data_IF_922584791181
#
_entry.id   IF_922584791181
#
_cell.length_a   1.000
_cell.length_b   1.000
_cell.length_c   1.000
_cell.angle_alpha   90.00
_cell.angle_beta   90.00
_cell.angle_gamma   90.00
#
_symmetry.space_group_name_H-M   'P 1'
#
loop_
_entity.id
_entity.type
_entity.pdbx_description
1 polymer ?
#
# COMPACT_ATOMS: atom_id res chain seq x y z
N UNK A 1 6.60 -8.65 -18.49
CA UNK A 1 5.67 -8.27 -16.84
C UNK A 1 6.82 -8.49 -16.04
N UNK A 2 6.89 -7.33 -15.32
CA UNK A 2 8.30 -7.40 -13.90
C UNK A 2 6.71 -8.06 -13.00
N UNK A 3 7.65 -8.92 -12.13
CA UNK A 3 7.20 -9.27 -11.25
C UNK A 3 7.76 -8.67 -10.05
N UNK A 4 6.76 -8.61 -8.33
CA UNK A 4 7.41 -7.74 -8.03
C UNK A 4 8.07 -8.10 -7.15
N UNK A 5 9.53 -7.84 -6.36
CA UNK A 5 10.07 -8.37 -5.65
C UNK A 5 9.58 -7.57 -4.11
N UNK A 6 10.58 -8.74 -3.33
CA UNK A 6 10.48 -8.72 -2.02
C UNK A 6 10.56 -7.51 -1.15
N UNK A 7 11.66 -6.79 -1.69
CA UNK A 7 12.19 -5.50 -1.50
C UNK A 7 11.65 -4.37 -2.27
N UNK A 8 10.75 -4.55 -2.89
CA UNK A 8 9.64 -3.94 -3.73
C UNK A 8 8.50 -3.81 -2.84
N UNK A 9 8.61 -4.72 -2.44
CA UNK A 9 6.69 -5.26 -1.32
C UNK A 9 7.20 -4.14 -0.34
N UNK A 10 8.51 -4.12 0.21
CA UNK A 10 8.63 -3.75 1.65
C UNK A 10 8.61 -1.75 1.49
N UNK A 11 9.16 -2.23 0.61
CA UNK A 11 9.20 -0.31 0.37
C UNK A 11 8.12 0.14 0.17
N UNK A 12 7.21 -0.56 -0.85
CA UNK A 12 5.67 -0.27 -1.30
C UNK A 12 5.00 -0.01 -0.07
N UNK A 13 4.98 -1.49 1.31
CA UNK A 13 4.45 -0.95 2.33
C UNK A 13 5.08 0.05 3.50
N UNK A 14 5.80 0.60 3.15
CA UNK A 14 6.59 1.63 3.77
C UNK A 14 6.34 2.90 3.43
N UNK A 15 5.72 3.03 1.99
CA UNK A 15 5.52 4.47 1.43
C UNK A 15 3.65 4.41 1.97
N UNK A 16 3.43 3.66 2.14
CA UNK A 16 2.12 2.91 2.67
C UNK A 16 1.71 3.31 3.77
N UNK A 17 2.50 3.17 4.54
CA UNK A 17 2.78 3.26 5.90
C UNK A 17 1.75 2.47 7.04
N UNK A 18 2.06 0.98 6.02
CA UNK A 18 1.84 -0.21 6.71
C UNK A 18 2.35 -1.16 6.97
N UNK A 19 1.96 -2.03 8.28
CA UNK A 19 2.74 -3.44 8.09
C UNK A 19 2.13 -4.63 7.43
N UNK A 20 2.67 -5.68 7.29
CA UNK A 20 2.17 -6.85 6.28
C UNK A 20 1.14 -7.24 7.14
N UNK A 21 0.86 -7.04 8.14
CA UNK A 21 -0.28 -7.33 9.42
C UNK A 21 -1.31 -6.57 8.75
N UNK A 22 -1.31 -5.65 8.89
CA UNK A 22 -2.44 -4.40 8.66
C UNK A 22 -2.72 -4.38 6.77
N UNK A 23 -1.64 -4.71 5.83
CA UNK A 23 -1.70 -5.02 4.98
C UNK A 23 -3.27 -6.36 4.54
N UNK A 24 -2.79 -7.18 5.44
CA UNK A 24 -3.32 -8.60 5.13
C UNK A 24 -5.35 -8.19 5.69
N UNK A 25 -5.05 -7.71 6.80
CA UNK A 25 -5.87 -7.16 7.58
C UNK A 25 -7.43 -5.98 6.69
N UNK A 26 -6.66 -5.44 5.96
CA UNK A 26 -7.16 -4.58 5.15
C UNK A 26 -7.92 -5.64 4.24
N UNK A 27 -6.97 -6.14 3.42
CA UNK A 27 -7.22 -6.88 2.54
C UNK A 27 -8.50 -8.45 2.89
N UNK A 28 -8.45 -8.07 3.91
CA UNK A 28 -9.12 -10.05 4.42
C UNK A 28 -8.70 -11.08 4.10
N UNK A 29 -7.41 -11.23 3.79
CA UNK A 29 -6.12 -12.56 3.76
C UNK A 29 -5.33 -12.82 5.00
N UNK A 30 -4.78 -13.69 4.63
CA UNK A 30 -4.06 -14.19 5.60
C UNK A 30 -2.74 -14.08 5.73
N UNK A 31 -1.93 -13.35 6.73
CA UNK A 31 -1.33 -12.99 7.45
C UNK A 31 -0.38 -14.00 6.58
N UNK A 32 -0.04 -15.46 7.00
CA UNK A 32 0.46 -16.33 6.87
C UNK A 32 1.14 -16.14 5.07
N UNK A 33 0.05 -15.86 4.39
CA UNK A 33 0.10 -16.27 2.83
C UNK A 33 0.63 -15.14 2.64
N UNK A 34 0.55 -14.31 2.96
CA UNK A 34 1.31 -12.28 2.59
C UNK A 34 2.38 -13.00 3.23
N UNK A 35 2.98 -13.66 4.24
CA UNK A 35 4.64 -13.86 4.77
C UNK A 35 5.19 -14.70 3.40
N UNK A 36 4.30 -15.56 2.77
CA UNK A 36 5.03 -16.92 2.10
C UNK A 36 5.46 -16.00 0.47
N UNK A 37 4.76 -14.96 0.62
CA UNK A 37 4.63 -14.05 -1.09
C UNK A 37 5.97 -13.78 -1.34
N UNK A 38 6.67 -14.81 -2.36
CA UNK A 38 8.02 -14.10 -2.77
C UNK A 38 9.21 -15.30 -2.43
N UNK A 39 8.80 -16.39 -1.68
CA UNK A 39 9.36 -17.39 -0.77
C UNK A 39 9.03 -18.87 -1.79
N UNK A 40 9.88 -19.56 -1.68
CA UNK A 40 9.31 -20.94 -2.25
C UNK A 40 8.67 -21.26 -3.59
N UNK A 41 8.91 -20.48 -4.53
CA UNK A 41 8.54 -20.48 -5.66
C UNK A 41 7.06 -19.49 -5.95
N UNK A 42 6.81 -18.95 -4.72
CA UNK A 42 5.34 -18.15 -4.64
C UNK A 42 5.75 -17.04 -5.06
N UNK A 43 4.67 -16.72 -5.96
CA UNK A 43 5.19 -15.18 -6.47
C UNK A 43 4.25 -14.59 -6.27
N UNK A 44 3.86 -13.11 -5.91
CA UNK A 44 3.50 -11.78 -5.21
C UNK A 44 1.85 -12.04 -6.34
N UNK A 45 0.59 -11.89 -6.07
CA UNK A 45 -0.20 -11.99 -7.28
C UNK A 45 -0.03 -10.51 -7.96
N UNK A 46 -0.43 -10.62 -8.76
CA UNK A 46 -0.67 -9.32 -10.30
C UNK A 46 -0.94 -8.31 -9.42
N UNK A 47 -1.54 -8.28 -8.64
CA UNK A 47 -2.60 -7.01 -8.22
C UNK A 47 -2.12 -6.52 -7.07
N UNK A 48 -1.21 -6.98 -6.28
CA UNK A 48 -0.66 -6.71 -4.97
C UNK A 48 -0.10 -5.17 -5.39
N UNK A 49 0.77 -4.69 -6.69
CA UNK A 49 1.72 -3.76 -7.00
C UNK A 49 0.96 -2.71 -7.56
N UNK A 50 -0.26 -2.73 -8.34
CA UNK A 50 -0.72 -1.84 -8.75
C UNK A 50 -2.20 -1.61 -7.40
N UNK A 51 -2.55 -2.38 -6.04
CA UNK A 51 -3.03 -1.77 -5.10
C UNK A 51 -2.42 -0.92 -4.08
N UNK A 52 -1.27 -1.27 -3.62
CA UNK A 52 -0.22 -0.54 -3.58
C UNK A 52 0.18 1.13 -3.65
N UNK A 53 -0.17 0.68 -4.82
CA UNK A 53 0.73 2.37 -5.43
C UNK A 53 -0.80 3.05 -5.77
N UNK A 54 -1.95 2.68 -5.62
CA UNK A 54 -3.04 3.00 -5.95
C UNK A 54 -3.47 3.66 -4.23
N UNK A 55 -3.00 2.71 -3.56
CA UNK A 55 -3.66 3.20 -2.05
C UNK A 55 -2.61 4.69 -1.52
N UNK A 56 -1.67 4.62 -1.76
CA UNK A 56 -0.24 5.25 -1.32
C UNK A 56 -0.81 6.51 -2.50
N UNK A 57 -1.52 6.92 -3.40
CA UNK A 57 -1.55 7.48 -4.20
C UNK A 57 -3.11 8.36 -3.66
N UNK A 58 -4.35 7.07 -3.37
CA UNK A 58 -4.85 8.30 -2.47
C UNK A 58 -5.01 8.56 -1.05
N UNK A 59 -3.90 7.95 -0.43
CA UNK A 59 -3.83 8.74 0.89
C UNK A 59 -3.03 10.14 0.84
N UNK A 60 -1.86 10.11 0.04
CA UNK A 60 -1.30 11.46 -0.76
C UNK A 60 -2.46 12.45 -1.19
N UNK A 61 -3.20 11.82 -1.89
CA UNK A 61 -4.72 13.01 -2.45
C UNK A 61 -5.47 13.30 -0.96
N UNK A 62 -6.00 12.50 -0.27
CA UNK A 62 -6.35 12.75 0.68
C UNK A 62 -5.92 13.76 1.61
N UNK A 63 -4.58 13.51 1.71
CA UNK A 63 -3.52 14.71 2.39
C UNK A 63 -3.61 16.21 2.02
N UNK A 64 -3.49 15.82 0.48
CA UNK A 64 -3.34 17.28 -0.24
C UNK A 64 -4.82 18.04 0.16
N UNK A 65 -5.86 17.11 0.14
CA UNK A 65 -7.05 17.71 -0.03
C UNK A 65 -7.70 18.42 1.47
N UNK A 66 -7.16 18.17 2.32
CA UNK A 66 -7.28 18.05 3.60
C UNK A 66 -6.48 19.44 3.97
N UNK A 67 -5.20 19.93 3.36
CA UNK A 67 -4.43 21.02 3.83
C UNK A 67 -5.31 21.72 2.90
N UNK A 68 -5.89 21.86 1.74
CA UNK A 68 -6.72 22.78 1.17
C UNK A 68 -7.68 22.98 1.62
N UNK A 69 -8.50 22.78 2.04
CA UNK A 69 -9.76 22.93 2.74
C UNK A 69 -9.72 23.35 4.20
N UNK A 70 -8.21 23.26 4.83
CA UNK A 70 -7.97 24.06 6.41
C UNK A 70 -7.41 25.37 5.55
N UNK A 71 -6.54 25.65 5.09
CA UNK A 71 -5.95 27.24 3.82
C UNK A 71 -7.44 27.67 3.91
N UNK A 72 -8.27 26.99 2.76
CA UNK A 72 -9.87 27.86 2.67
C UNK A 72 -10.88 27.85 4.04
N UNK A 73 -10.55 27.12 4.91
CA UNK A 73 -10.80 27.81 6.23
C UNK A 73 -10.29 28.90 6.97
N UNK A 74 -9.02 28.90 6.96
CA UNK A 74 -8.38 29.94 7.89
C UNK A 74 -8.24 30.82 7.15
N UNK A 75 -8.59 31.21 5.90
CA UNK A 75 -8.73 32.53 4.76
C UNK A 75 -10.01 32.92 5.02
N UNK A 76 -11.03 32.77 5.72
CA UNK A 76 -12.50 33.32 6.18
C UNK A 76 -11.97 33.96 7.20
#
# INVERSE_FOLDING_TARGET
MELLTIDEFKQLLKEANLTKREFSELLQISYQGVNNWGTNGREYPYWVKSWLENYIKAKSYESIKDKVFEIENVSK
#
